data_IF_627032716403
#
_entry.id   IF_627032716403
#
_cell.length_a   1.000
_cell.length_b   1.000
_cell.length_c   1.000
_cell.angle_alpha   90.00
_cell.angle_beta   90.00
_cell.angle_gamma   90.00
#
_symmetry.space_group_name_H-M   'P 1'
#
loop_
_entity.id
_entity.type
_entity.pdbx_description
1 polymer ?
#
# COMPACT_ATOMS: atom_id res chain seq x y z
N UNK A 1 -10.07 5.09 -21.44
CA UNK A 1 -10.67 4.51 -20.76
C UNK A 1 -10.67 4.54 -19.31
N UNK A 2 -11.40 4.47 -18.83
CA UNK A 2 -11.53 4.62 -17.38
C UNK A 2 -11.46 3.29 -16.25
N UNK A 3 -10.53 2.91 -15.42
CA UNK A 3 -9.74 1.94 -14.52
C UNK A 3 -11.34 0.65 -13.85
N UNK A 4 -12.57 1.90 -14.34
CA UNK A 4 -13.37 0.40 -13.35
C UNK A 4 -13.87 -0.54 -14.87
N UNK A 5 -13.52 0.19 -15.99
CA UNK A 5 -14.02 -0.75 -16.98
C UNK A 5 -13.16 -2.29 -17.12
N UNK A 6 -11.98 -2.08 -16.72
CA UNK A 6 -10.78 -3.39 -16.05
C UNK A 6 -11.52 -4.55 -15.32
N UNK A 7 -12.72 -4.03 -14.68
CA UNK A 7 -13.19 -4.51 -13.69
C UNK A 7 -14.62 -4.78 -13.75
N UNK A 8 -15.38 -5.52 -14.23
CA UNK A 8 -16.54 -5.29 -14.84
C UNK A 8 -17.40 -6.28 -14.38
N UNK A 9 -17.03 -6.98 -13.17
CA UNK A 9 -17.99 -7.72 -12.71
C UNK A 9 -17.75 -7.20 -11.11
N UNK A 10 -17.10 -6.38 -10.97
CA UNK A 10 -16.52 -5.38 -9.55
C UNK A 10 -17.88 -4.55 -8.78
N UNK A 11 -18.23 -4.59 -7.91
CA UNK A 11 -19.24 -3.85 -6.99
C UNK A 11 -19.05 -2.43 -7.79
N UNK A 12 -20.34 -1.71 -7.88
CA UNK A 12 -20.15 -0.24 -8.52
C UNK A 12 -19.71 0.88 -7.83
N UNK A 13 -19.95 0.46 -6.28
CA UNK A 13 -19.95 1.40 -5.11
C UNK A 13 -19.45 0.45 -3.89
N UNK A 14 -18.61 0.92 -2.82
CA UNK A 14 -18.47 0.51 -1.93
C UNK A 14 -17.10 0.90 -1.18
N UNK A 15 -17.26 0.48 -0.01
CA UNK A 15 -15.71 0.63 0.92
C UNK A 15 -14.76 -0.06 0.38
N UNK A 16 -13.31 0.47 1.06
CA UNK A 16 -11.76 -0.03 0.85
C UNK A 16 -11.65 -0.26 2.06
N UNK A 17 -11.50 -1.98 2.51
CA UNK A 17 -11.08 -2.37 3.25
C UNK A 17 -9.33 -2.49 3.41
N UNK A 18 -8.98 -2.15 4.69
CA UNK A 18 -7.62 -2.35 4.63
C UNK A 18 -7.55 -3.20 5.87
N UNK A 19 -6.40 -4.78 5.47
CA UNK A 19 -6.03 -5.49 6.24
C UNK A 19 -4.70 -5.70 7.15
N UNK A 20 -4.65 -5.40 8.41
CA UNK A 20 -2.93 -4.95 9.02
C UNK A 20 -2.83 -4.79 10.39
N UNK A 21 -1.79 -4.87 10.50
CA UNK A 21 -1.39 -4.70 12.06
C UNK A 21 -1.43 -2.85 11.82
N UNK A 22 -1.40 -1.94 13.29
CA UNK A 22 -1.33 -0.62 13.56
C UNK A 22 0.04 -0.77 14.29
N UNK A 23 0.80 -0.26 14.15
CA UNK A 23 2.47 0.02 15.00
C UNK A 23 1.88 1.55 15.76
N UNK A 24 3.35 1.43 16.70
CA UNK A 24 3.59 2.79 16.88
C UNK A 24 5.40 2.65 16.24
N UNK A 25 4.98 3.86 15.84
CA UNK A 25 6.73 4.07 15.21
C UNK A 25 7.42 5.42 16.34
N UNK A 26 8.40 5.08 16.91
CA UNK A 26 9.34 5.83 17.62
C UNK A 26 10.63 6.95 16.75
N UNK A 27 10.31 7.89 16.02
CA UNK A 27 11.11 8.26 15.60
C UNK A 27 12.11 9.63 16.04
N UNK A 28 13.19 9.44 15.80
CA UNK A 28 14.50 10.17 15.81
C UNK A 28 14.18 11.54 15.70
N UNK A 29 14.46 12.89 16.80
CA UNK A 29 14.24 14.14 16.78
C UNK A 29 15.67 14.61 15.73
N UNK A 30 16.74 13.68 15.47
CA UNK A 30 17.81 14.24 14.98
C UNK A 30 18.20 13.27 14.07
N UNK A 31 18.86 13.64 13.00
CA UNK A 31 18.76 12.44 11.93
C UNK A 31 20.54 11.72 12.10
N UNK A 32 21.00 12.30 13.17
CA UNK A 32 22.50 11.65 13.10
C UNK A 32 21.94 10.59 14.67
N UNK A 33 20.89 10.54 15.34
CA UNK A 33 20.76 9.73 16.56
C UNK A 33 20.90 8.09 16.19
N UNK A 34 21.64 7.18 16.98
CA UNK A 34 21.73 5.65 16.90
C UNK A 34 20.95 5.57 17.94
N UNK A 35 19.57 4.30 17.84
CA UNK A 35 19.37 3.72 19.02
C UNK A 35 20.10 3.40 20.16
N UNK A 36 21.38 2.91 19.66
CA UNK A 36 22.51 2.77 21.11
C UNK A 36 22.45 4.25 22.18
N UNK A 37 22.06 5.01 21.62
CA UNK A 37 22.25 6.27 22.18
C UNK A 37 21.24 6.98 23.11
N UNK A 38 21.39 7.15 23.90
CA UNK A 38 20.18 8.75 24.68
C UNK A 38 19.74 9.75 23.55
N UNK A 39 18.69 9.66 23.67
CA UNK A 39 17.94 10.50 22.92
C UNK A 39 16.70 11.31 22.83
N UNK A 40 15.99 11.80 22.19
CA UNK A 40 14.32 12.02 22.01
C UNK A 40 14.04 11.80 20.85
N UNK A 41 12.89 10.77 20.88
CA UNK A 41 11.80 10.11 19.60
C UNK A 41 10.51 11.07 19.97
N UNK A 42 9.99 11.23 18.95
CA UNK A 42 8.46 11.66 18.41
C UNK A 42 8.06 10.08 18.13
N UNK A 43 6.88 10.36 19.11
CA UNK A 43 5.76 9.23 18.45
C UNK A 43 4.84 8.96 17.78
N UNK A 44 4.66 8.52 16.92
CA UNK A 44 3.60 8.26 15.35
C UNK A 44 3.02 6.85 15.40
N UNK A 45 1.68 7.53 15.01
CA UNK A 45 0.84 5.97 14.45
C UNK A 45 1.35 5.41 13.37
N UNK A 46 1.49 4.54 13.16
CA UNK A 46 1.96 3.69 11.48
C UNK A 46 1.33 2.25 11.80
N UNK A 47 2.34 1.33 10.47
CA UNK A 47 1.52 0.32 10.16
C UNK A 47 0.93 0.77 9.04
N UNK A 48 1.25 -0.15 7.83
CA UNK A 48 0.95 -0.02 6.59
C UNK A 48 -0.23 -0.19 6.11
N UNK A 49 -1.09 -1.06 6.88
CA UNK A 49 -2.88 -0.73 6.75
C UNK A 49 -3.27 0.51 7.58
N UNK A 50 -2.80 0.83 8.57
CA UNK A 50 -3.18 2.22 9.18
C UNK A 50 -3.21 3.33 8.19
N UNK A 51 -1.89 3.57 7.94
CA UNK A 51 -1.21 4.56 6.79
C UNK A 51 -1.88 4.40 5.59
N UNK A 52 -1.92 3.22 5.12
CA UNK A 52 -2.83 3.40 3.36
C UNK A 52 -4.55 3.79 4.23
N UNK A 53 -5.20 3.01 5.40
CA UNK A 53 -6.28 3.32 5.64
C UNK A 53 -6.61 4.98 5.57
N UNK A 54 -5.85 6.02 6.42
CA UNK A 54 -5.69 7.18 7.10
C UNK A 54 -5.47 8.15 5.34
N UNK A 55 -4.56 7.35 4.04
CA UNK A 55 -4.47 8.47 3.03
C UNK A 55 -5.96 7.77 2.44
N UNK A 56 -6.27 6.67 2.06
CA UNK A 56 -7.44 6.51 1.19
C UNK A 56 -8.74 7.25 1.71
N UNK A 57 -8.85 7.22 3.39
CA UNK A 57 -9.87 8.23 3.72
C UNK A 57 -9.40 9.92 3.51
N UNK A 58 -8.08 10.32 3.47
CA UNK A 58 -7.98 11.64 3.21
C UNK A 58 -7.82 12.30 2.28
N UNK A 59 -8.11 10.96 0.56
CA UNK A 59 -8.30 11.37 -0.69
C UNK A 59 -10.04 11.23 -0.90
N UNK A 60 -10.49 11.07 -0.19
CA UNK A 60 -12.08 10.98 -0.38
C UNK A 60 -13.00 9.69 -0.05
N UNK A 61 -12.15 8.59 0.35
CA UNK A 61 -13.19 7.45 0.20
C UNK A 61 -13.31 6.86 1.62
N UNK A 62 -14.20 6.04 1.09
CA UNK A 62 -14.58 5.07 2.78
C UNK A 62 -14.00 4.33 2.84
N UNK A 63 -13.26 4.04 3.80
CA UNK A 63 -11.87 3.21 4.16
C UNK A 63 -12.16 2.70 5.66
N UNK A 64 -12.42 0.78 5.76
CA UNK A 64 -12.30 0.61 7.09
C UNK A 64 -10.78 -0.21 7.62
N UNK A 65 -10.83 -0.72 8.58
CA UNK A 65 -9.88 -1.05 9.28
C UNK A 65 -10.22 -2.56 9.75
N UNK A 66 -9.27 -3.54 8.78
CA UNK A 66 -9.63 -4.81 9.49
C UNK A 66 -7.70 -5.00 10.40
N UNK A 67 -8.36 -5.45 11.50
CA UNK A 67 -6.87 -5.65 12.71
C UNK A 67 -7.13 -5.72 13.58
N UNK A 68 -6.18 -6.23 14.53
CA UNK A 68 -6.19 -6.56 16.17
C UNK A 68 -5.41 -5.34 16.85
N UNK A 69 -5.95 -5.13 18.01
CA UNK A 69 -4.99 -4.18 18.90
C UNK A 69 -5.04 -4.71 20.19
N UNK A 70 -4.76 -4.27 21.72
CA UNK A 70 -4.56 -4.38 22.61
C UNK A 70 -5.80 -3.36 23.44
N UNK A 71 -5.51 -3.40 24.89
CA UNK A 71 -6.44 -2.33 25.84
C UNK A 71 -5.37 -1.58 26.42
N UNK A 72 -4.29 -1.70 26.17
CA UNK A 72 -2.71 -0.88 26.17
C UNK A 72 -3.08 0.86 26.03
N UNK A 73 -2.27 1.72 26.68
CA UNK A 73 -2.75 3.21 26.12
C UNK A 73 -2.08 3.52 24.90
N UNK A 74 -1.35 2.46 24.05
CA UNK A 74 -0.57 2.68 22.85
C UNK A 74 -1.36 1.99 21.83
N UNK A 75 -2.30 1.24 22.16
CA UNK A 75 -3.16 0.65 21.31
C UNK A 75 -5.12 1.41 20.91
N UNK A 76 -4.75 2.23 21.96
CA UNK A 76 -5.77 3.48 22.79
C UNK A 76 -5.46 4.57 21.40
N UNK A 77 -4.22 5.10 21.65
CA UNK A 77 -3.67 6.09 20.54
C UNK A 77 -3.82 5.57 18.90
N UNK A 78 -3.69 4.72 18.93
CA UNK A 78 -3.47 4.34 17.31
C UNK A 78 -5.04 4.25 17.03
N UNK A 79 -6.07 3.14 17.35
CA UNK A 79 -7.07 2.78 16.98
C UNK A 79 -7.56 4.86 17.06
N UNK A 80 -7.83 5.28 18.19
CA UNK A 80 -8.08 6.83 18.05
C UNK A 80 -7.98 7.94 16.70
N UNK A 81 -6.47 7.73 16.24
CA UNK A 81 -5.70 8.74 15.63
C UNK A 81 -6.26 8.17 14.56
N UNK A 82 -6.16 7.33 13.87
CA UNK A 82 -7.08 6.33 12.66
C UNK A 82 -8.33 6.68 12.68
N UNK A 83 -9.27 6.50 13.53
CA UNK A 83 -10.39 7.08 13.62
C UNK A 83 -10.96 8.85 13.25
N UNK A 84 -9.95 9.31 14.03
CA UNK A 84 -9.70 10.59 13.72
C UNK A 84 -9.43 11.12 12.61
N UNK A 85 -8.83 10.45 11.79
CA UNK A 85 -8.47 10.59 9.94
C UNK A 85 -9.81 10.31 9.22
N UNK A 86 -10.99 9.63 9.59
CA UNK A 86 -12.40 9.34 9.17
C UNK A 86 -12.60 8.08 8.99
N UNK A 87 -11.39 6.93 9.22
CA UNK A 87 -11.56 5.58 8.82
C UNK A 87 -12.61 5.13 10.33
N UNK A 88 -13.05 3.73 9.27
CA UNK A 88 -13.99 2.97 9.88
C UNK A 88 -13.12 1.71 11.32
N UNK A 89 -12.79 1.93 12.12
CA UNK A 89 -12.78 1.68 13.20
C UNK A 89 -13.45 0.51 13.70
N UNK A 90 -14.52 0.25 13.57
CA UNK A 90 -15.39 -0.56 14.08
C UNK A 90 -14.92 -1.83 14.18
N UNK A 91 -15.09 -2.55 12.91
CA UNK A 91 -13.61 -3.64 12.55
C UNK A 91 -12.27 -4.25 13.55
N UNK A 92 -11.84 -3.34 13.79
CA UNK A 92 -10.66 -3.66 14.79
C UNK A 92 -11.04 -4.43 15.84
N UNK A 93 -10.23 -5.48 15.96
CA UNK A 93 -10.59 -6.44 17.59
C UNK A 93 -9.65 -6.08 18.17
N UNK A 94 -10.58 -5.78 19.39
CA UNK A 94 -9.90 -5.52 20.75
C UNK A 94 -9.84 -6.73 21.72
N UNK A 95 -8.35 -6.70 21.92
CA UNK A 95 -8.00 -8.32 22.59
C UNK A 95 -7.51 -8.16 24.30
N UNK A 96 -8.52 -8.84 24.85
CA UNK A 96 -7.99 -8.34 26.36
C UNK A 96 -6.03 -8.94 26.64
N UNK A 97 -5.66 -9.46 25.88
CA UNK A 97 -4.10 -10.01 26.06
C UNK A 97 -3.31 -9.55 24.97
N UNK A 98 -2.03 -8.97 25.56
CA UNK A 98 -0.99 -8.28 24.35
C UNK A 98 -1.01 -6.90 23.97
N UNK A 99 -0.10 -6.52 23.80
CA UNK A 99 0.13 -5.07 23.45
C UNK A 99 0.43 -4.92 21.84
N UNK A 100 0.11 -3.41 21.62
CA UNK A 100 0.56 -3.43 20.27
C UNK A 100 2.01 -3.03 19.36
N UNK A 101 2.22 -3.73 18.81
CA UNK A 101 3.68 -3.42 17.65
C UNK A 101 4.35 -2.18 17.84
N UNK A 102 5.45 -2.54 18.12
CA UNK A 102 6.17 -0.87 18.24
C UNK A 102 7.69 -1.28 17.26
N UNK A 103 7.90 -0.12 16.89
CA UNK A 103 9.26 0.14 15.80
C UNK A 103 9.78 1.69 16.05
N UNK A 104 10.92 1.26 16.07
CA UNK A 104 12.49 2.16 16.56
C UNK A 104 12.68 2.77 14.98
N UNK A 105 13.26 3.85 14.55
CA UNK A 105 13.92 4.41 13.72
C UNK A 105 15.30 5.09 14.17
N UNK A 106 16.21 4.18 13.14
CA UNK A 106 17.53 5.57 13.36
C UNK A 106 17.95 5.90 11.87
N UNK A 107 18.30 7.00 11.52
CA UNK A 107 18.56 7.39 10.05
C UNK A 107 20.23 7.41 10.61
N UNK A 108 20.71 6.48 9.45
CA UNK A 108 22.41 6.24 9.04
C UNK A 108 22.69 7.02 7.76
N UNK A 109 23.58 6.93 7.52
CA UNK A 109 24.65 7.77 6.27
C UNK A 109 23.79 6.69 4.92
N UNK A 110 24.06 5.48 5.18
CA UNK A 110 23.68 4.33 4.26
C UNK A 110 22.25 4.66 3.94
N UNK A 111 21.22 5.11 4.43
CA UNK A 111 19.56 5.05 4.62
C UNK A 111 19.42 4.96 6.20
N UNK A 112 17.61 4.21 6.32
CA UNK A 112 17.00 4.49 7.42
C UNK A 112 17.00 2.89 7.77
N UNK A 113 17.10 2.44 9.21
CA UNK A 113 16.78 0.96 9.90
C UNK A 113 15.89 1.18 10.76
N UNK A 114 15.19 -0.09 10.63
CA UNK A 114 14.32 -0.01 11.72
C UNK A 114 14.02 -1.09 12.85
N UNK A 115 14.41 -1.29 14.40
CA UNK A 115 14.15 -2.27 14.72
C UNK A 115 12.63 -1.99 15.42
N UNK A 116 12.32 -3.41 15.60
CA UNK A 116 10.90 -3.78 15.32
C UNK A 116 11.07 -4.60 17.03
N UNK A 117 9.60 -4.38 17.45
CA UNK A 117 9.10 -5.05 18.48
C UNK A 117 7.73 -5.49 18.43
N UNK A 118 7.71 -6.49 17.25
CA UNK A 118 6.13 -7.13 16.87
C UNK A 118 5.82 -8.22 16.97
N UNK A 119 6.94 -9.20 17.17
CA UNK A 119 6.92 -10.39 17.00
C UNK A 119 5.72 -11.15 17.66
N UNK A 120 5.28 -10.42 19.06
CA UNK A 120 4.38 -11.64 20.05
C UNK A 120 3.18 -10.13 20.16
N UNK A 121 2.71 -9.33 18.80
CA UNK A 121 2.07 -8.23 19.02
C UNK A 121 0.98 -8.72 18.76
N UNK A 122 -0.18 -8.37 19.45
CA UNK A 122 -1.58 -8.29 19.41
C UNK A 122 -2.21 -8.40 17.77
N UNK A 123 -1.64 -7.37 17.12
CA UNK A 123 -1.66 -7.32 15.62
C UNK A 123 -1.45 -8.75 15.18
N UNK A 124 0.07 -9.12 15.05
CA UNK A 124 0.47 -10.36 14.48
C UNK A 124 -0.06 -11.30 14.33
N UNK A 125 -1.04 -11.45 15.83
CA UNK A 125 -2.17 -12.81 16.30
C UNK A 125 -3.21 -12.37 15.40
N UNK A 126 -3.85 -11.30 14.51
CA UNK A 126 -4.93 -11.72 13.83
C UNK A 126 -4.93 -12.75 13.28
N UNK A 127 -6.60 -13.55 12.79
CA UNK A 127 -6.36 -14.56 12.37
C UNK A 127 -7.36 -15.07 11.64
N UNK A 128 -8.03 -15.63 10.92
CA UNK A 128 -9.21 -16.21 10.06
C UNK A 128 -10.55 -15.94 11.08
N UNK A 129 -10.15 -16.65 12.21
CA UNK A 129 -11.71 -16.12 13.23
C UNK A 129 -11.59 -15.14 13.76
N UNK A 130 -10.85 -14.05 13.54
CA UNK A 130 -11.48 -12.37 13.59
C UNK A 130 -11.98 -12.18 12.20
N UNK A 131 -11.86 -12.41 11.50
CA UNK A 131 -12.58 -12.01 10.10
C UNK A 131 -14.30 -12.34 9.83
N UNK A 132 -15.01 -10.85 9.32
CA UNK A 132 -16.15 -10.86 9.47
C UNK A 132 -16.27 -11.01 7.86
N UNK A 133 -17.02 -12.70 7.28
CA UNK A 133 -17.04 -11.76 5.87
C UNK A 133 -18.36 -11.39 5.60
N UNK A 134 -19.14 -10.79 6.42
CA UNK A 134 -20.49 -9.75 5.93
C UNK A 134 -19.56 -8.95 5.62
N UNK A 135 -18.79 -7.81 6.51
CA UNK A 135 -17.96 -6.90 6.37
C UNK A 135 -17.16 -6.95 4.72
N UNK A 136 -16.25 -8.24 4.63
CA UNK A 136 -15.43 -8.47 4.04
C UNK A 136 -16.65 -8.29 2.59
N UNK A 137 -17.32 -8.61 2.22
CA UNK A 137 -18.42 -8.92 1.31
C UNK A 137 -18.92 -7.61 0.77
N UNK A 138 -19.47 -6.28 1.75
CA UNK A 138 -19.96 -5.20 1.50
C UNK A 138 -18.51 -4.59 0.86
N UNK A 139 -17.41 -4.76 1.04
CA UNK A 139 -16.24 -4.08 0.46
C UNK A 139 -16.40 -3.70 -0.96
N UNK A 140 -15.98 -3.06 -1.94
CA UNK A 140 -15.29 -2.61 -2.92
C UNK A 140 -14.23 -3.20 -3.32
N UNK A 141 -13.20 -2.59 -2.66
CA UNK A 141 -12.03 -3.14 -2.39
C UNK A 141 -11.07 -3.94 -1.35
N UNK A 142 -10.47 -5.16 -1.35
CA UNK A 142 -9.64 -5.27 0.24
C UNK A 142 -8.44 -5.06 -0.42
N UNK A 143 -7.44 -4.22 0.74
CA UNK A 143 -6.53 -3.53 0.75
C UNK A 143 -5.59 -4.92 1.30
N UNK A 144 -4.31 -5.19 0.93
CA UNK A 144 -3.25 -6.07 2.06
C UNK A 144 -2.11 -5.90 1.62
N UNK A 145 -1.19 -5.38 2.44
CA UNK A 145 0.19 -5.25 2.82
C UNK A 145 1.13 -6.76 2.57
N UNK A 146 1.75 -7.11 1.93
CA UNK A 146 2.42 -8.77 1.66
C UNK A 146 3.74 -8.93 2.61
N UNK A 147 4.03 -7.72 3.47
CA UNK A 147 4.68 -7.95 4.60
C UNK A 147 4.21 -8.70 5.71
N UNK A 148 2.82 -9.16 5.91
CA UNK A 148 1.75 -9.71 6.78
C UNK A 148 2.13 -11.19 6.56
N UNK A 149 2.38 -11.96 4.91
CA UNK A 149 2.72 -12.85 4.79
C UNK A 149 3.64 -13.97 5.86
N UNK A 150 4.63 -12.82 6.05
CA UNK A 150 5.88 -13.46 6.30
C UNK A 150 5.94 -13.42 8.41
N UNK A 151 5.16 -12.67 8.51
CA UNK A 151 5.39 -12.37 10.03
C UNK A 151 4.89 -13.75 10.87
N UNK A 152 4.01 -14.49 10.82
CA UNK A 152 3.65 -15.80 11.32
C UNK A 152 2.33 -16.21 10.35
N UNK A 153 2.00 -17.47 11.16
CA UNK A 153 1.17 -18.74 9.99
C UNK A 153 -0.22 -17.97 10.53
N UNK A 154 -0.67 -17.28 12.04
CA UNK A 154 -2.34 -16.62 12.46
C UNK A 154 -2.47 -15.51 11.00
N UNK A 155 -1.84 -14.28 11.05
CA UNK A 155 -1.76 -13.69 10.20
C UNK A 155 -1.88 -14.32 8.49
N UNK A 156 -0.89 -14.66 8.65
CA UNK A 156 -0.74 -15.34 7.15
C UNK A 156 -2.00 -15.99 6.17
N UNK A 157 -2.45 -16.80 7.68
CA UNK A 157 -3.59 -17.37 7.60
C UNK A 157 -5.18 -17.06 7.32
N UNK A 158 -5.29 -15.75 7.85
CA UNK A 158 -6.07 -14.56 7.74
C UNK A 158 -5.75 -13.37 6.37
N UNK A 159 -5.00 -13.53 5.75
CA UNK A 159 -4.93 -12.86 4.80
C UNK A 159 -5.44 -14.04 3.40
N UNK A 160 -5.13 -14.67 3.23
CA UNK A 160 -5.37 -15.84 2.10
C UNK A 160 -7.23 -15.86 2.45
N UNK A 161 -7.60 -16.19 3.68
CA UNK A 161 -9.05 -16.35 4.03
C UNK A 161 -9.85 -15.06 3.69
N UNK A 162 -9.39 -14.12 4.03
CA UNK A 162 -9.66 -12.68 3.33
C UNK A 162 -9.82 -12.19 1.43
N UNK A 163 -8.83 -12.80 1.23
CA UNK A 163 -8.93 -12.81 -0.10
C UNK A 163 -9.76 -13.96 -0.64
N UNK A 164 -9.58 -15.06 0.02
CA UNK A 164 -11.35 -16.05 -0.59
C UNK A 164 -12.62 -15.65 0.12
N UNK A 165 -12.96 -15.20 1.01
CA UNK A 165 -14.65 -14.29 1.00
C UNK A 165 -14.28 -13.04 -0.12
N UNK A 166 -12.66 -12.27 0.02
CA UNK A 166 -13.53 -11.08 -0.64
C UNK A 166 -13.95 -11.64 -2.47
N UNK A 167 -12.66 -12.90 -3.21
CA UNK A 167 -13.40 -13.59 -4.38
C UNK A 167 -14.19 -14.20 -4.55
N UNK A 168 -14.75 -14.88 -3.70
CA UNK A 168 -16.17 -15.41 -3.41
C UNK A 168 -17.14 -14.19 -3.88
N UNK A 169 -17.14 -13.31 -2.91
CA UNK A 169 -18.08 -11.74 -3.31
C UNK A 169 -17.86 -10.70 -4.15
N UNK A 170 -16.78 -10.82 -5.29
CA UNK A 170 -16.95 -9.99 -6.30
C UNK A 170 -16.14 -8.94 -5.57
N UNK A 171 -15.58 -8.87 -4.67
CA UNK A 171 -14.60 -7.58 -4.20
C UNK A 171 -13.11 -8.18 -5.28
N UNK A 172 -13.18 -6.11 -5.41
CA UNK A 172 -11.42 -6.64 -5.82
C UNK A 172 -10.36 -6.56 -4.59
N UNK A 173 -8.85 -7.45 -5.12
CA UNK A 173 -8.43 -7.43 -4.13
C UNK A 173 -6.64 -6.48 -4.74
N UNK A 174 -6.57 -5.53 -3.65
CA UNK A 174 -5.13 -4.81 -3.95
C UNK A 174 -4.22 -5.12 -3.07
N UNK A 175 -3.07 -5.95 -3.64
CA UNK A 175 -1.70 -6.14 -2.93
C UNK A 175 -0.98 -5.06 -3.52
N UNK A 176 -0.02 -4.95 -2.15
CA UNK A 176 1.26 -4.47 -2.02
C UNK A 176 2.34 -5.27 -1.71
N UNK A 177 3.50 -5.82 -2.14
CA UNK A 177 4.34 -6.96 -2.21
C UNK A 177 4.94 -6.53 -0.77
N UNK A 178 5.26 -5.23 -0.63
CA UNK A 178 5.83 -4.68 0.80
C UNK A 178 6.83 -4.91 1.43
N UNK A 179 7.54 -5.63 0.15
CA UNK A 179 8.68 -6.70 0.86
C UNK A 179 10.17 -5.66 1.53
N UNK A 180 10.16 -6.32 2.80
CA UNK A 180 11.26 -5.42 4.12
C UNK A 180 12.26 -6.65 4.10
N UNK A 181 13.58 -5.73 4.09
CA UNK A 181 14.83 -6.76 4.13
C UNK A 181 15.31 -7.08 5.16
N UNK A 182 14.47 -6.75 6.19
CA UNK A 182 14.25 -7.86 7.54
C UNK A 182 13.64 -9.36 7.91
N UNK A 183 12.83 -9.38 6.73
CA UNK A 183 11.98 -10.83 6.74
C UNK A 183 12.87 -11.18 5.77
N UNK A 184 12.79 -12.06 6.11
CA UNK A 184 13.99 -13.56 5.33
C UNK A 184 13.19 -13.54 4.32
N UNK A 185 14.05 -13.40 2.83
CA UNK A 185 13.78 -13.30 1.39
C UNK A 185 14.22 -14.51 1.13
N UNK A 186 13.70 -15.90 0.72
CA UNK A 186 14.02 -17.23 0.70
C UNK A 186 12.80 -17.87 -0.43
N UNK A 187 13.03 -18.89 -0.75
CA UNK A 187 12.12 -19.69 -1.96
C UNK A 187 10.51 -19.42 -1.46
N UNK A 188 10.28 -20.30 0.14
CA UNK A 188 9.17 -19.93 0.12
C UNK A 188 8.92 -18.95 0.28
N UNK A 189 8.89 -17.80 1.10
CA UNK A 189 8.43 -16.27 1.23
C UNK A 189 7.93 -15.74 -0.56
N UNK A 190 9.18 -16.05 -1.25
CA UNK A 190 8.78 -15.94 -2.56
C UNK A 190 7.56 -16.62 -3.94
N UNK A 191 6.90 -17.82 -3.29
CA UNK A 191 5.98 -18.45 -3.40
C UNK A 191 4.57 -17.79 -2.74
N UNK A 192 4.70 -17.73 -1.58
CA UNK A 192 4.12 -17.35 -0.52
C UNK A 192 3.49 -16.04 -1.56
N UNK A 193 4.46 -14.58 -1.56
CA UNK A 193 4.18 -13.88 -2.29
C UNK A 193 3.76 -13.74 -3.81
N UNK A 194 4.28 -14.56 -4.08
CA UNK A 194 3.57 -14.65 -6.48
C UNK A 194 2.11 -15.44 -5.74
N UNK A 195 2.15 -16.43 -4.75
CA UNK A 195 1.11 -16.80 -5.01
C UNK A 195 -0.39 -16.09 -4.57
N UNK A 196 -0.07 -14.97 -3.60
CA UNK A 196 -0.80 -14.10 -3.19
C UNK A 196 -0.88 -12.72 -4.63
N UNK A 197 0.10 -12.85 -5.59
CA UNK A 197 0.04 -11.87 -6.60
C UNK A 197 -0.69 -12.00 -7.40
N UNK A 198 -0.97 -13.73 -7.43
CA UNK A 198 -2.04 -14.01 -8.89
C UNK A 198 -2.98 -13.89 -8.49
N UNK A 199 -3.74 -13.85 -7.10
CA UNK A 199 -4.78 -13.42 -6.51
C UNK A 199 -5.39 -12.49 -6.82
N UNK A 200 -4.50 -11.05 -6.86
CA UNK A 200 -4.84 -9.89 -6.84
C UNK A 200 -5.36 -9.34 -8.42
N UNK A 201 -6.09 -8.32 -8.61
CA UNK A 201 -6.85 -7.59 -8.97
C UNK A 201 -6.14 -6.62 -9.82
N UNK A 202 -5.33 -5.49 -8.30
CA UNK A 202 -4.63 -4.67 -8.05
C UNK A 202 -3.50 -4.75 -7.70
N UNK A 203 -2.23 -4.82 -8.66
CA UNK A 203 -1.09 -4.97 -7.92
C UNK A 203 -0.05 -3.81 -7.74
N UNK A 204 0.69 -3.73 -7.10
CA UNK A 204 1.52 -2.41 -6.77
C UNK A 204 2.93 -2.38 -6.10
N UNK A 205 3.64 -3.35 -6.77
CA UNK A 205 5.20 -3.53 -5.96
C UNK A 205 6.04 -2.29 -6.39
N UNK A 206 7.06 -2.59 -5.61
CA UNK A 206 8.35 -0.81 -6.27
C UNK A 206 8.67 -1.53 -7.17
N UNK A 207 9.93 -1.24 -8.29
CA UNK A 207 10.23 -1.67 -9.25
C UNK A 207 11.58 -2.94 -8.66
N UNK A 208 11.94 -2.85 -7.38
CA UNK A 208 13.00 -3.82 -7.20
C UNK A 208 11.99 -4.90 -6.74
N UNK A 209 10.76 -4.63 -5.83
CA UNK A 209 10.25 -5.77 -5.55
C UNK A 209 9.62 -6.65 -6.95
N UNK A 210 9.25 -6.16 -7.83
CA UNK A 210 8.87 -6.70 -9.15
C UNK A 210 10.16 -7.36 -10.05
N UNK A 211 11.75 -6.65 -9.62
CA UNK A 211 12.49 -7.67 -10.44
C UNK A 211 12.49 -9.16 -9.33
N UNK A 212 12.89 -9.09 -8.01
CA UNK A 212 12.71 -10.11 -7.20
C UNK A 212 11.49 -10.91 -7.36
N UNK A 213 9.90 -10.82 -8.05
CA UNK A 213 8.96 -11.22 -7.83
C UNK A 213 9.30 -12.41 -9.43
N UNK A 214 9.49 -11.35 -10.58
CA UNK A 214 9.70 -12.03 -11.63
C UNK A 214 10.86 -12.66 -11.92
N UNK A 215 12.13 -12.09 -11.66
CA UNK A 215 13.24 -12.90 -11.78
C UNK A 215 13.51 -12.02 -13.39
N UNK A 216 13.47 -10.99 -13.93
CA UNK A 216 13.61 -9.79 -14.72
C UNK A 216 14.09 -8.72 -14.62
N UNK A 217 14.89 -8.11 -15.34
CA UNK A 217 15.46 -6.35 -15.17
C UNK A 217 14.74 -5.68 -16.12
N UNK A 218 14.18 -5.79 -17.58
CA UNK A 218 13.63 -5.34 -18.49
C UNK A 218 11.84 -5.54 -17.93
N UNK A 219 11.77 -3.85 -17.88
CA UNK A 219 10.15 -3.70 -17.25
C UNK A 219 8.97 -4.11 -18.31
N UNK A 220 9.17 -4.29 -19.56
CA UNK A 220 8.31 -4.85 -20.15
C UNK A 220 8.33 -6.32 -20.18
N UNK A 221 8.98 -7.11 -19.79
CA UNK A 221 9.15 -8.34 -19.10
C UNK A 221 8.68 -8.14 -18.16
N UNK A 222 8.87 -7.32 -17.01
CA UNK A 222 8.19 -7.55 -16.06
C UNK A 222 6.69 -7.26 -15.94
N UNK A 223 6.07 -6.60 -16.45
CA UNK A 223 4.82 -6.06 -16.36
C UNK A 223 4.41 -7.87 -17.68
N UNK A 224 4.68 -8.39 -18.22
CA UNK A 224 4.39 -9.11 -19.16
C UNK A 224 4.21 -10.51 -17.86
N UNK A 225 4.73 -10.84 -17.14
CA UNK A 225 5.24 -11.37 -15.93
C UNK A 225 4.08 -11.50 -15.01
N UNK A 226 3.86 -10.24 -14.81
CA UNK A 226 2.93 -9.70 -13.57
C UNK A 226 1.59 -9.75 -14.40
N UNK A 227 1.62 -9.56 -15.41
CA UNK A 227 -0.31 -9.70 -16.11
C UNK A 227 -0.48 -10.91 -15.81
N UNK A 228 0.30 -12.14 -16.50
CA UNK A 228 -0.03 -12.92 -16.76
C UNK A 228 -0.27 -13.93 -15.72
N UNK A 229 0.50 -13.25 -14.02
CA UNK A 229 -0.21 -13.91 -13.10
C UNK A 229 -1.62 -13.62 -12.67
N UNK A 230 -2.47 -12.94 -13.30
CA UNK A 230 -3.49 -12.26 -13.09
C UNK A 230 -3.95 -11.09 -13.11
N UNK A 231 -3.28 -10.13 -12.30
CA UNK A 231 -3.43 -8.73 -12.11
C UNK A 231 -3.64 -7.85 -13.40
N UNK A 232 -5.22 -7.11 -13.56
CA UNK A 232 -5.65 -6.77 -14.38
C UNK A 232 -5.01 -4.92 -14.32
N UNK A 233 -4.43 -4.36 -13.05
CA UNK A 233 -4.14 -3.13 -13.19
C UNK A 233 -2.48 -3.64 -12.45
N UNK A 234 -1.32 -3.22 -12.81
CA UNK A 234 0.05 -2.89 -12.32
C UNK A 234 0.20 -1.60 -12.33
N UNK A 235 1.19 -1.18 -10.86
CA UNK A 235 1.52 -0.11 -10.74
C UNK A 235 2.96 0.27 -9.99
N UNK A 236 4.00 -0.09 -10.82
CA UNK A 236 5.39 0.20 -10.40
C UNK A 236 5.89 1.05 -9.87
N UNK A 237 6.15 1.60 -8.47
CA UNK A 237 6.55 2.65 -7.97
C UNK A 237 8.10 2.89 -8.16
N UNK A 238 8.57 3.72 -8.83
CA UNK A 238 10.33 3.51 -8.91
C UNK A 238 11.37 4.77 -8.12
N UNK A 239 10.72 5.44 -7.00
CA UNK A 239 11.52 6.17 -6.16
C UNK A 239 11.47 7.77 -6.59
N UNK A 240 12.46 8.52 -6.86
CA UNK A 240 12.79 9.13 -7.53
C UNK A 240 12.28 9.53 -8.88
N UNK A 241 12.51 7.95 -9.85
CA UNK A 241 12.23 8.20 -10.99
C UNK A 241 10.43 7.99 -11.02
N UNK A 242 9.92 8.05 -10.34
CA UNK A 242 8.14 8.12 -10.64
C UNK A 242 7.54 6.83 -10.43
N UNK A 243 6.58 6.79 -11.34
CA UNK A 243 5.89 5.46 -11.67
C UNK A 243 5.74 5.11 -12.95
N UNK A 244 5.62 3.63 -12.98
CA UNK A 244 4.65 2.77 -14.23
C UNK A 244 3.34 2.54 -13.54
N UNK A 245 2.14 2.76 -14.57
CA UNK A 245 1.14 1.97 -14.27
C UNK A 245 0.28 1.73 -15.63
N UNK A 246 0.08 -0.05 -15.88
CA UNK A 246 0.05 -0.24 -16.62
C UNK A 246 -1.50 -1.54 -16.92
N UNK A 247 -2.49 -1.12 -17.90
CA UNK A 247 -3.58 -1.63 -17.64
C UNK A 247 -4.03 -2.04 -18.93
N UNK A 248 -4.79 -3.03 -19.84
CA UNK A 248 -5.34 -2.98 -20.91
C UNK A 248 -4.58 -2.76 -21.96
N UNK A 249 -3.42 -2.96 -22.14
CA UNK A 249 -2.43 -3.35 -23.06
C UNK A 249 -1.76 -1.77 -23.46
N UNK A 250 -1.79 -0.78 -22.08
CA UNK A 250 -1.27 0.45 -22.18
C UNK A 250 -0.62 0.93 -21.32
N UNK A 251 0.45 0.76 -21.28
CA UNK A 251 2.00 1.46 -20.11
C UNK A 251 1.65 2.83 -20.20
N UNK A 252 1.77 3.92 -18.98
CA UNK A 252 1.34 4.92 -18.28
C UNK A 252 2.98 5.10 -18.01
N UNK A 253 4.15 5.76 -18.56
CA UNK A 253 5.26 6.91 -16.98
C UNK A 253 4.17 7.51 -16.46
N UNK A 254 4.26 8.02 -15.22
CA UNK A 254 4.75 9.54 -14.54
C UNK A 254 5.89 9.83 -14.23
N UNK A 255 6.76 10.53 -14.66
CA UNK A 255 7.80 11.09 -13.75
C UNK A 255 8.21 11.24 -12.69
N UNK A 256 9.47 10.94 -11.90
CA UNK A 256 8.95 11.92 -10.49
C UNK A 256 9.44 12.81 -10.65
N UNK A 257 8.98 14.01 -9.57
CA UNK A 257 8.53 15.02 -9.38
C UNK A 257 10.06 15.73 -8.35
N UNK A 258 10.78 16.47 -8.78
CA UNK A 258 11.81 17.24 -8.22
C UNK A 258 11.41 17.34 -6.98
N UNK A 259 11.57 16.73 -5.82
CA UNK A 259 10.79 18.43 -4.07
C UNK A 259 12.26 17.74 -3.22
N UNK A 260 12.49 18.27 -2.16
CA UNK A 260 13.09 17.98 -1.11
C UNK A 260 12.55 17.10 -0.22
N UNK A 261 12.92 15.92 -0.38
CA UNK A 261 12.65 14.85 0.46
C UNK A 261 12.88 15.09 2.00
N UNK A 262 12.16 15.30 2.76
CA UNK A 262 12.24 15.42 4.62
C UNK A 262 12.03 13.41 5.18
N UNK A 263 11.11 12.88 4.36
CA UNK A 263 10.92 11.54 5.11
C UNK A 263 9.97 10.79 3.86
N UNK A 264 10.42 9.69 3.36
CA UNK A 264 9.54 8.57 2.52
C UNK A 264 8.87 7.83 3.23
N UNK A 265 8.57 7.45 4.47
CA UNK A 265 7.45 6.92 5.28
C UNK A 265 5.84 6.98 4.73
N UNK A 266 5.65 5.66 4.84
CA UNK A 266 4.54 5.74 4.33
C UNK A 266 3.99 6.02 2.51
N UNK A 267 4.97 6.30 2.04
CA UNK A 267 5.04 7.23 0.34
C UNK A 267 4.56 6.00 -0.69
N UNK A 268 5.04 4.59 -0.28
CA UNK A 268 4.30 3.40 -0.74
C UNK A 268 3.24 2.72 -0.83
N UNK A 269 2.69 2.97 0.68
CA UNK A 269 1.13 2.57 1.42
C UNK A 269 0.22 3.61 0.62
N UNK A 270 0.71 5.17 0.68
CA UNK A 270 -0.08 6.30 0.37
C UNK A 270 -0.21 6.14 -1.20
N UNK A 271 0.53 5.95 -1.56
CA UNK A 271 0.54 5.34 -3.75
C UNK A 271 -0.39 4.51 -3.78
N UNK A 272 -0.57 3.04 -2.81
CA UNK A 272 -1.68 2.11 -3.24
C UNK A 272 -3.07 2.55 -2.78
N UNK A 273 -2.97 3.55 -1.85
CA UNK A 273 -4.74 3.95 -1.32
C UNK A 273 -5.04 4.98 -2.72
N UNK A 274 -4.30 5.78 -3.06
CA UNK A 274 -4.15 6.40 -4.09
C UNK A 274 -4.87 5.64 -5.25
N UNK A 275 -3.89 4.80 -6.14
CA UNK A 275 -4.42 3.81 -7.19
C UNK A 275 -5.61 3.21 -6.56
N UNK A 276 -5.77 2.84 -5.14
CA UNK A 276 -7.66 2.18 -5.06
C UNK A 276 -8.58 3.19 -5.25
N UNK A 277 -8.11 4.49 -4.82
CA UNK A 277 -9.25 5.41 -5.60
C UNK A 277 -9.42 5.87 -6.71
N UNK A 278 -8.16 6.09 -7.57
CA UNK A 278 -8.27 6.23 -8.46
C UNK A 278 -9.28 4.69 -9.15
N UNK A 279 -9.35 3.75 -9.33
CA UNK A 279 -10.00 2.38 -9.66
C UNK A 279 -11.76 2.94 -9.42
N UNK A 280 -11.97 3.60 -7.71
CA UNK A 280 -13.00 4.03 -7.25
C UNK A 280 -13.54 5.43 -8.27
N UNK A 281 -13.24 6.08 -8.15
CA UNK A 281 -13.48 7.34 -9.47
C UNK A 281 -12.99 7.01 -11.08
N UNK A 282 -12.89 5.93 -11.04
CA UNK A 282 -12.93 5.43 -12.60
C UNK A 282 -12.06 6.55 -13.67
N UNK A 283 -10.99 6.38 -12.75
CA UNK A 283 -9.70 7.99 -13.44
C UNK A 283 -9.38 7.32 -14.70
N UNK A 284 -9.25 7.93 -16.03
CA UNK A 284 -8.12 7.38 -17.39
C UNK A 284 -6.97 6.87 -16.35
N UNK A 285 -5.98 6.15 -17.33
CA UNK A 285 -4.54 5.91 -16.73
C UNK A 285 -3.83 6.97 -16.75
N UNK A 286 -3.41 7.49 -17.70
CA UNK A 286 -2.95 8.93 -17.77
C UNK A 286 -2.99 9.34 -16.53
N UNK A 287 -4.24 9.92 -15.86
CA UNK A 287 -4.66 10.91 -14.63
C UNK A 287 -4.04 9.57 -13.28
N UNK A 288 -4.56 8.80 -13.44
CA UNK A 288 -4.54 7.87 -12.49
C UNK A 288 -2.81 7.63 -11.88
N UNK A 289 -1.94 7.88 -13.06
CA UNK A 289 -0.56 7.64 -12.87
C UNK A 289 -0.01 8.72 -12.33
N UNK A 290 -0.50 10.29 -12.87
CA UNK A 290 0.19 11.56 -12.04
C UNK A 290 -0.83 11.75 -10.71
N UNK A 291 -1.81 11.40 -10.43
CA UNK A 291 -2.59 11.61 -9.24
C UNK A 291 -1.37 10.57 -8.25
N UNK A 292 -1.76 9.39 -8.30
CA UNK A 292 -0.47 8.46 -7.63
C UNK A 292 0.68 8.70 -7.54
N UNK A 293 1.48 9.44 -8.46
CA UNK A 293 3.06 9.84 -8.58
C UNK A 293 2.55 11.26 -7.44
N UNK A 294 1.90 12.22 -7.65
CA UNK A 294 1.24 13.44 -6.80
C UNK A 294 1.44 13.12 -5.29
N UNK A 295 0.64 11.69 -5.28
CA UNK A 295 0.24 11.48 -3.56
C UNK A 295 1.91 11.02 -2.97
N UNK A 296 2.45 9.89 -4.32
CA UNK A 296 3.93 9.88 -3.38
C UNK A 296 4.73 11.23 -2.98
N UNK A 297 4.72 11.89 -3.74
CA UNK A 297 5.46 12.95 -3.72
C UNK A 297 5.47 13.69 -2.69
N UNK A 298 4.34 13.85 -2.47
CA UNK A 298 3.96 14.74 -1.09
C UNK A 298 4.07 14.47 0.18
N UNK A 299 3.76 13.12 0.46
CA UNK A 299 4.39 12.16 1.24
C UNK A 299 5.81 12.22 1.87
N UNK A 300 6.78 12.14 0.99
CA UNK A 300 7.91 12.73 1.12
C UNK A 300 8.46 13.94 1.27
N UNK A 301 7.76 15.13 1.11
CA UNK A 301 8.47 16.60 1.58
C UNK A 301 7.24 16.27 3.28
N UNK A 302 6.89 15.80 4.01
CA UNK A 302 6.60 15.87 5.35
C UNK A 302 7.17 14.69 5.91
N UNK A 303 7.47 15.20 7.13
CA UNK A 303 7.92 14.21 8.14
C UNK A 303 6.69 13.27 9.25
N UNK A 304 6.84 11.89 9.48
CA UNK A 304 6.20 10.88 10.48
C UNK A 304 5.25 10.32 9.22
N UNK A 305 4.11 9.83 9.83
CA UNK A 305 3.17 8.97 9.09
C UNK A 305 1.35 9.17 9.20
N UNK A 306 1.11 8.36 10.05
CA UNK A 306 -0.60 8.82 10.06
C UNK A 306 -0.73 10.43 11.07
N UNK A 307 -1.37 10.92 9.97
CA UNK A 307 -1.78 11.91 10.71
C UNK A 307 -0.84 13.53 10.59
N UNK A 308 0.17 12.93 10.16
CA UNK A 308 1.21 14.36 9.86
C UNK A 308 1.78 14.21 8.36
N UNK A 309 1.54 13.40 7.69
CA UNK A 309 2.19 13.16 6.41
C UNK A 309 1.54 13.15 5.22
N UNK A 310 0.41 12.49 5.52
CA UNK A 310 -0.69 12.01 4.46
C UNK A 310 -1.30 13.41 4.04
N UNK A 311 -1.06 13.54 2.57
CA UNK A 311 -1.66 14.68 1.85
C UNK A 311 -2.97 15.05 1.49
N UNK A 312 -3.87 15.62 1.88
CA UNK A 312 -5.22 16.09 1.48
C UNK A 312 -5.42 15.69 -0.01
N UNK A 313 -6.83 15.68 -0.48
CA UNK A 313 -7.20 15.66 -1.63
C UNK A 313 -6.83 16.46 -2.64
N UNK A 314 -6.98 18.31 -1.86
CA UNK A 314 -6.64 19.74 -2.50
C UNK A 314 -5.55 19.53 -2.29
N UNK A 315 -4.46 19.01 -1.74
CA UNK A 315 -2.95 19.41 -1.57
C UNK A 315 -2.51 18.47 -3.04
N UNK A 316 -3.14 17.74 -3.49
CA UNK A 316 -3.17 16.50 -4.68
C UNK A 316 -3.56 17.56 -5.54
N UNK A 317 -4.51 17.48 -5.75
CA UNK A 317 -4.86 18.42 -6.85
C UNK A 317 -4.42 19.75 -7.37
N UNK A 318 -3.82 20.56 -6.27
CA UNK A 318 -2.64 21.86 -6.62
C UNK A 318 -1.78 21.48 -7.18
N UNK A 319 -0.97 19.85 -6.57
CA UNK A 319 0.23 19.75 -7.60
C UNK A 319 -0.22 19.49 -8.39
N UNK A 320 -1.14 18.28 -8.76
CA UNK A 320 -1.88 18.22 -10.16
C UNK A 320 -1.62 19.42 -11.28
N UNK A 321 -2.48 20.61 -10.52
CA UNK A 321 -3.21 21.79 -11.53
C UNK A 321 -1.49 22.39 -11.72
N UNK A 322 -0.35 22.39 -11.07
CA UNK A 322 0.87 22.94 -11.25
C UNK A 322 1.48 22.76 -12.72
N UNK A 323 1.19 21.69 -13.23
CA UNK A 323 2.37 21.42 -14.66
C UNK A 323 3.14 20.45 -14.10
N UNK A 324 3.61 20.29 -13.04
CA UNK A 324 5.10 20.01 -12.45
C UNK A 324 4.71 18.15 -13.14
N UNK A 325 3.48 17.58 -12.48
CA UNK A 325 3.22 16.22 -12.87
C UNK A 325 2.70 15.87 -13.99
N UNK A 326 3.52 15.26 -14.51
CA UNK A 326 3.14 14.94 -16.03
C UNK A 326 2.82 13.39 -16.40
N UNK A 327 2.05 12.61 -17.30
CA UNK A 327 2.17 11.44 -17.86
C UNK A 327 2.52 11.09 -19.46
N UNK A 328 3.00 10.19 -20.12
CA UNK A 328 3.33 10.13 -21.41
C UNK A 328 3.13 8.11 -21.23
N UNK A 329 2.94 7.99 -22.11
CA UNK A 329 2.21 6.44 -22.79
C UNK A 329 3.62 6.36 -23.43
N UNK A 330 4.02 5.04 -22.78
CA UNK A 330 5.05 4.70 -23.38
C UNK A 330 4.97 3.15 -24.58
N UNK A 331 5.39 3.53 -25.55
CA UNK A 331 5.21 2.39 -26.62
C UNK A 331 6.92 1.19 -26.71
N UNK A 332 6.15 0.40 -26.23
CA UNK A 332 6.63 -1.21 -26.38
C UNK A 332 7.89 -1.12 -27.85
N UNK A 333 9.54 -1.34 -27.83
CA UNK A 333 10.47 -1.12 -28.73
C UNK A 333 9.72 -2.39 -29.69
N UNK A 334 9.75 -1.72 -31.13
CA UNK A 334 10.04 -3.38 -31.89
C UNK A 334 8.11 -3.52 -32.27
N UNK A 335 7.22 -2.85 -31.11
CA UNK A 335 5.88 -3.13 -31.61
C UNK A 335 5.05 -1.75 -32.13
N UNK A 336 4.48 -2.05 -33.27
CA UNK A 336 3.82 -0.72 -34.19
C UNK A 336 2.80 -0.55 -33.57
N UNK A 337 2.35 1.29 -33.65
CA UNK A 337 1.60 1.92 -32.64
C UNK A 337 0.14 1.26 -33.32
N UNK A 338 -0.33 0.24 -34.02
CA UNK A 338 -1.53 -0.02 -35.03
C UNK A 338 -1.67 -1.54 -34.41
N UNK A 339 -1.02 -2.50 -33.54
CA UNK A 339 -0.92 -3.27 -33.16
C UNK A 339 -1.83 -2.96 -31.26
N UNK A 340 -1.04 -2.31 -31.07
CA UNK A 340 -1.89 -2.23 -29.31
C UNK A 340 -2.71 -1.57 -28.93
N UNK A 341 -3.88 -1.28 -30.22
CA UNK A 341 -4.97 -0.81 -30.29
C UNK A 341 -6.08 -1.61 -30.61
N UNK A 342 -6.14 -3.14 -30.92
CA UNK A 342 -6.37 -4.05 -31.19
C UNK A 342 -6.78 -5.25 -30.49
N UNK A 343 -6.42 -4.78 -28.81
CA UNK A 343 -6.85 -5.95 -27.32
C UNK A 343 -6.98 -5.46 -26.44
N UNK A 344 -8.28 -4.74 -27.13
CA UNK A 344 -9.32 -3.81 -26.03
C UNK A 344 -10.62 -4.52 -26.57
#
# INVERSE_FOLDING_TARGET
MGLKSLFPTAKPVGEILALGELLLDFVPTRSDMRLSEPGTVIKTVSGSAGIFSCAAAALGARCGLLGKVGRDPFSRLAVETVARSGVDTSHVVRSEEGQIGLAFLEYLPEGRNYQYYRENSVGSRFSAGDLDEEVVAQAQILHLPGMLLELNESIRGACFEAVAMAKRHGVLVSFDPNIRGELRWGGEARERMLRMASQADILKPTLAEARQLTGREDVWEILDVLHGMGPKLVAISQDKDGALLSAGGQVVASPGIDVPVVDPTGAGDCFAAALCRCVQRDMPLEEAARFCNCVGTLVCTKRGAVGMAIPSEAEVEELMASGLCRAERLIRPGVDEKEQGRGA
#
